data_IF_149627238391
#
_entry.id   IF_149627238391
#
_cell.length_a   1.000
_cell.length_b   1.000
_cell.length_c   1.000
_cell.angle_alpha   90.00
_cell.angle_beta   90.00
_cell.angle_gamma   90.00
#
_symmetry.space_group_name_H-M   'P 1'
#
loop_
_entity.id
_entity.type
_entity.pdbx_description
1 polymer ?
#
# COMPACT_ATOMS: atom_id res chain seq x y z
N UNK A 1 -0.85 63.70 34.93
CA UNK A 1 -2.22 63.29 33.80
C UNK A 1 -2.18 62.72 32.88
N UNK A 2 -1.91 61.19 33.35
CA UNK A 2 -2.16 59.91 32.33
C UNK A 2 -3.68 59.52 31.40
N UNK A 3 -3.88 59.86 30.44
CA UNK A 3 -5.11 59.37 30.13
C UNK A 3 -4.44 57.55 30.10
N UNK A 4 -5.52 57.01 30.85
CA UNK A 4 -5.58 55.37 30.03
C UNK A 4 -6.68 55.53 28.83
N UNK A 5 -5.37 54.85 27.64
CA UNK A 5 -6.30 54.02 26.28
C UNK A 5 -7.36 53.39 26.76
N UNK A 6 -8.81 53.74 27.08
CA UNK A 6 -9.24 52.41 26.59
C UNK A 6 -9.24 51.63 25.18
N UNK A 7 -8.84 50.39 25.13
CA UNK A 7 -8.79 49.49 24.21
C UNK A 7 -10.43 48.91 24.04
N UNK A 8 -11.07 49.31 23.09
CA UNK A 8 -11.77 48.32 23.09
C UNK A 8 -12.18 47.36 22.28
N UNK A 9 -11.88 46.42 23.30
CA UNK A 9 -11.84 45.06 23.00
C UNK A 9 -13.48 44.63 21.71
N UNK A 10 -13.27 45.05 20.62
CA UNK A 10 -14.60 44.27 20.30
C UNK A 10 -14.79 42.65 19.87
N UNK A 11 -15.78 42.17 20.77
CA UNK A 11 -15.96 40.61 21.10
C UNK A 11 -16.59 40.45 19.35
N UNK A 12 -16.19 39.17 18.95
CA UNK A 12 -17.57 38.16 17.95
C UNK A 12 -18.79 38.51 18.47
N UNK A 13 -19.53 38.58 17.54
CA UNK A 13 -20.71 38.44 17.51
C UNK A 13 -21.47 37.39 17.56
N UNK A 14 -22.46 36.93 17.57
CA UNK A 14 -23.02 35.49 17.72
C UNK A 14 -23.35 34.85 16.27
N UNK A 15 -23.94 35.98 15.16
CA UNK A 15 -24.23 36.32 14.20
C UNK A 15 -22.80 35.81 12.83
N UNK A 16 -21.62 36.63 13.29
CA UNK A 16 -20.31 36.01 12.72
C UNK A 16 -19.73 34.57 12.94
N UNK A 17 -19.90 34.72 14.46
CA UNK A 17 -19.58 32.84 14.31
C UNK A 17 -20.72 31.66 13.64
N UNK A 18 -21.78 32.43 13.69
CA UNK A 18 -22.98 31.83 12.83
C UNK A 18 -22.39 31.50 11.51
N UNK A 19 -22.63 32.45 11.14
CA UNK A 19 -21.53 32.49 9.18
C UNK A 19 -20.64 31.46 9.00
N UNK A 20 -19.72 31.73 10.09
CA UNK A 20 -18.49 31.17 9.95
C UNK A 20 -18.50 29.71 9.73
N UNK A 21 -19.36 28.83 10.50
CA UNK A 21 -19.83 27.74 10.78
C UNK A 21 -20.26 27.38 9.54
N UNK A 22 -21.64 28.06 8.99
CA UNK A 22 -21.99 27.66 7.95
C UNK A 22 -21.50 27.41 6.69
N UNK A 23 -20.32 28.56 6.81
CA UNK A 23 -19.37 28.50 5.31
C UNK A 23 -18.23 27.61 5.16
N UNK A 24 -17.66 27.22 6.82
CA UNK A 24 -16.78 26.13 6.84
C UNK A 24 -17.62 24.62 6.90
N UNK A 25 -19.39 24.62 7.14
CA UNK A 25 -19.60 23.51 6.55
C UNK A 25 -19.97 23.17 5.25
N UNK A 26 -20.07 23.94 4.45
CA UNK A 26 -20.11 24.02 2.95
C UNK A 26 -18.97 23.58 2.51
N UNK A 27 -17.76 24.51 2.56
CA UNK A 27 -16.54 23.98 2.45
C UNK A 27 -16.31 22.69 2.36
N UNK A 28 -16.64 22.40 4.16
CA UNK A 28 -15.73 20.51 4.53
C UNK A 28 -16.88 19.37 3.54
N UNK A 29 -17.87 19.97 3.35
CA UNK A 29 -19.27 18.98 2.56
C UNK A 29 -18.27 18.72 0.87
N UNK A 30 -17.59 19.69 0.59
CA UNK A 30 -16.79 19.44 -1.13
C UNK A 30 -15.52 19.15 -0.97
N UNK A 31 -14.55 19.44 0.49
CA UNK A 31 -13.56 18.89 0.26
C UNK A 31 -13.22 17.51 0.85
N UNK A 32 -14.25 17.22 1.76
CA UNK A 32 -14.43 15.93 2.23
C UNK A 32 -13.77 14.26 1.05
N UNK A 33 -14.82 14.14 -0.10
CA UNK A 33 -15.10 13.56 -0.65
C UNK A 33 -13.75 13.18 -1.81
N UNK A 34 -13.13 14.36 -1.78
CA UNK A 34 -12.06 14.71 -3.00
C UNK A 34 -10.90 14.40 -1.93
N UNK A 35 -10.57 14.79 -0.77
CA UNK A 35 -9.72 14.05 -0.02
C UNK A 35 -9.33 12.51 0.01
N UNK A 36 -10.65 11.86 -0.17
CA UNK A 36 -10.77 10.30 0.15
C UNK A 36 -10.22 9.83 -0.93
N UNK A 37 -10.78 10.34 -2.75
CA UNK A 37 -10.26 9.79 -3.61
C UNK A 37 -8.62 10.17 -3.90
N UNK A 38 -7.93 11.32 -3.59
CA UNK A 38 -6.65 11.43 -3.38
C UNK A 38 -6.05 10.78 -2.61
N UNK A 39 -6.50 10.62 -1.22
CA UNK A 39 -5.65 9.32 -0.34
C UNK A 39 -5.93 7.35 -1.13
N UNK A 40 -7.10 6.98 -2.01
CA UNK A 40 -7.15 5.85 -2.70
C UNK A 40 -6.34 5.86 -3.71
N UNK A 41 -6.01 7.36 -4.49
CA UNK A 41 -4.72 7.02 -5.89
C UNK A 41 -3.11 6.93 -5.32
N UNK A 42 -3.04 7.84 -4.08
CA UNK A 42 -2.08 7.79 -3.78
C UNK A 42 -1.58 6.35 -3.00
N UNK A 43 -2.40 5.45 -2.63
CA UNK A 43 -2.29 4.34 -2.55
C UNK A 43 -1.98 3.01 -3.20
N UNK A 44 -3.12 3.81 -4.25
CA UNK A 44 -2.31 2.81 -5.95
C UNK A 44 -1.14 2.72 -6.15
N UNK A 45 -0.57 4.00 -6.27
CA UNK A 45 0.34 4.53 -6.77
C UNK A 45 1.80 3.81 -5.90
N UNK A 46 1.53 3.80 -4.76
CA UNK A 46 2.25 2.82 -3.36
C UNK A 46 2.42 2.30 -4.05
N UNK A 47 1.52 1.69 -4.14
CA UNK A 47 1.76 -0.20 -4.31
C UNK A 47 2.21 -0.38 -5.70
N UNK A 48 1.85 0.07 -6.78
CA UNK A 48 2.40 0.25 -8.02
C UNK A 48 4.35 0.48 -8.02
N UNK A 49 4.38 1.16 -7.03
CA UNK A 49 6.36 1.21 -7.37
C UNK A 49 6.93 0.02 -6.18
N UNK A 50 6.03 0.09 -5.41
CA UNK A 50 6.70 -1.23 -4.52
C UNK A 50 6.66 -2.10 -5.53
N UNK A 51 5.44 -2.81 -6.33
CA UNK A 51 5.74 -4.07 -7.18
C UNK A 51 6.77 -3.82 -7.94
N UNK A 52 6.84 -2.70 -8.84
CA UNK A 52 8.11 -2.16 -9.84
C UNK A 52 9.55 -2.57 -8.79
N UNK A 53 9.63 -1.97 -7.75
CA UNK A 53 10.76 -2.45 -7.46
C UNK A 53 11.50 -3.71 -6.59
N UNK A 54 9.93 -4.29 -6.32
CA UNK A 54 9.98 -6.34 -6.04
C UNK A 54 10.16 -7.14 -7.50
N UNK A 55 10.05 -6.27 -8.39
CA UNK A 55 10.23 -7.13 -9.74
C UNK A 55 12.05 -6.63 -10.21
N UNK A 56 11.96 -5.60 -10.06
CA UNK A 56 13.76 -4.93 -10.17
C UNK A 56 14.56 -6.06 -9.01
N UNK A 57 13.91 -6.02 -7.71
CA UNK A 57 15.03 -6.84 -7.03
C UNK A 57 14.66 -8.57 -7.60
N UNK A 58 13.68 -9.19 -7.78
CA UNK A 58 13.77 -10.58 -8.18
C UNK A 58 14.62 -10.53 -10.08
N UNK A 59 13.94 -9.29 -10.45
CA UNK A 59 15.94 -9.41 -11.78
C UNK A 59 17.08 -9.57 -11.46
N UNK A 60 17.39 -8.41 -10.38
CA UNK A 60 18.98 -8.85 -9.62
C UNK A 60 19.13 -10.14 -9.29
N UNK A 61 18.34 -10.47 -7.91
CA UNK A 61 18.54 -11.93 -7.61
C UNK A 61 18.60 -13.44 -9.06
N UNK A 62 17.60 -13.12 -9.82
CA UNK A 62 18.06 -13.85 -11.17
C UNK A 62 19.46 -13.60 -11.78
N UNK A 63 19.89 -12.90 -12.30
CA UNK A 63 20.93 -12.15 -12.29
C UNK A 63 22.45 -12.90 -11.60
N UNK A 64 22.53 -12.23 -10.40
CA UNK A 64 23.14 -13.06 -9.45
C UNK A 64 23.12 -14.93 -9.35
N UNK A 65 21.95 -15.40 -9.34
CA UNK A 65 21.83 -16.59 -9.23
C UNK A 65 22.80 -17.77 -10.97
N UNK A 66 22.46 -16.23 -11.76
CA UNK A 66 23.32 -17.33 -13.27
C UNK A 66 24.88 -16.85 -13.24
N UNK A 67 25.29 -15.80 -12.43
CA UNK A 67 26.50 -15.24 -12.23
C UNK A 67 26.94 -16.18 -11.43
N UNK A 68 26.29 -16.50 -10.49
CA UNK A 68 26.96 -17.73 -9.19
C UNK A 68 27.06 -19.21 -10.05
N UNK A 69 25.94 -19.36 -10.80
CA UNK A 69 25.93 -20.81 -11.45
C UNK A 69 24.93 -21.70 -10.41
N UNK A 70 23.87 -20.99 -9.96
CA UNK A 70 23.08 -21.13 -9.04
C UNK A 70 21.28 -21.56 -9.46
N UNK A 71 20.75 -22.90 -9.15
CA UNK A 71 19.33 -22.78 -9.84
C UNK A 71 18.53 -21.49 -9.44
N UNK A 72 17.93 -20.87 -10.20
CA UNK A 72 16.65 -19.70 -9.78
C UNK A 72 15.54 -20.60 -9.09
N UNK A 73 15.25 -19.95 -7.83
CA UNK A 73 13.78 -20.78 -7.29
C UNK A 73 13.15 -19.72 -6.78
N UNK A 74 11.99 -19.85 -6.32
CA UNK A 74 11.37 -19.01 -5.47
C UNK A 74 11.65 -18.53 -4.57
N UNK A 75 11.84 -16.71 -4.19
CA UNK A 75 12.63 -16.19 -3.11
C UNK A 75 11.80 -14.58 -2.87
N UNK A 76 12.23 -14.79 -1.31
CA UNK A 76 11.30 -13.50 -1.11
C UNK A 76 12.06 -12.07 -1.68
N UNK A 77 11.14 -10.96 -2.31
CA UNK A 77 12.01 -10.56 -3.16
C UNK A 77 12.83 -9.05 -1.91
N UNK A 78 11.55 -8.84 -0.83
CA UNK A 78 12.32 -8.14 0.42
C UNK A 78 13.13 -8.34 0.57
N UNK A 79 14.23 -9.51 0.74
CA UNK A 79 15.45 -10.14 1.22
C UNK A 79 16.59 -8.71 0.66
N UNK A 80 16.02 -8.80 -1.02
CA UNK A 80 16.57 -8.24 -1.70
C UNK A 80 16.94 -6.94 -2.02
N UNK A 81 16.19 -6.34 -0.96
CA UNK A 81 15.93 -4.55 -1.17
C UNK A 81 16.91 -3.69 -0.08
N UNK A 82 17.74 -2.94 -1.01
CA UNK A 82 18.70 -2.27 -0.08
C UNK A 82 18.25 -1.78 1.39
N UNK A 83 17.17 -1.49 1.14
CA UNK A 83 16.31 -0.87 2.82
C UNK A 83 15.10 -1.44 2.16
N UNK A 84 14.26 -2.55 3.19
CA UNK A 84 13.44 -2.80 3.41
C UNK A 84 11.92 -2.20 4.05
N UNK A 85 11.26 -1.71 3.49
CA UNK A 85 10.33 -0.71 3.65
C UNK A 85 9.61 -1.14 5.00
N UNK A 86 9.31 0.40 5.44
CA UNK A 86 8.53 0.47 7.31
C UNK A 86 7.45 -0.20 7.54
N UNK A 87 6.43 -0.37 6.22
CA UNK A 87 5.28 -1.57 5.84
C UNK A 87 5.25 -2.69 5.59
N UNK A 88 6.54 -3.38 5.40
CA UNK A 88 6.57 -5.00 5.41
C UNK A 88 7.04 -5.38 6.75
N UNK A 89 6.00 -6.14 7.20
CA UNK A 89 6.28 -7.20 8.33
C UNK A 89 6.52 -8.14 8.36
N UNK A 90 7.11 -8.74 7.45
CA UNK A 90 7.62 -10.22 7.66
C UNK A 90 7.03 -11.61 6.83
N UNK A 91 7.61 -12.77 6.93
CA UNK A 91 6.91 -13.51 6.68
C UNK A 91 5.60 -14.68 7.36
N UNK A 92 4.87 -14.73 6.80
CA UNK A 92 3.52 -14.76 7.04
C UNK A 92 2.61 -16.11 6.87
N UNK A 93 3.29 -16.98 7.40
CA UNK A 93 3.08 -18.37 6.58
C UNK A 93 3.29 -19.47 7.48
N UNK A 94 1.69 -20.22 7.94
CA UNK A 94 0.75 -19.83 7.38
C UNK A 94 0.11 -18.73 7.73
N UNK A 95 -0.63 -18.29 7.09
CA UNK A 95 -1.32 -16.84 7.24
C UNK A 95 -2.37 -16.40 8.04
N UNK A 96 -1.63 -15.59 8.55
CA UNK A 96 -2.83 -14.97 9.72
C UNK A 96 -3.19 -13.58 9.18
N UNK A 97 -4.45 -13.34 8.95
CA UNK A 97 -4.61 -11.89 8.77
C UNK A 97 -4.61 -10.53 9.62
N UNK A 98 -4.52 -10.78 11.04
CA UNK A 98 -3.68 -10.01 11.84
C UNK A 98 -2.58 -9.70 11.78
N UNK A 99 -1.54 -10.56 11.44
CA UNK A 99 0.05 -10.22 11.19
C UNK A 99 0.14 -9.30 10.32
N UNK A 100 -1.02 -9.26 9.15
CA UNK A 100 -0.36 -8.28 7.95
C UNK A 100 -2.05 -7.32 7.97
N UNK A 101 -1.65 -5.97 9.35
CA UNK A 101 -2.70 -4.91 9.04
C UNK A 101 -3.13 -4.11 7.88
N UNK A 102 -3.68 -3.13 7.94
CA UNK A 102 -4.16 -2.23 6.89
C UNK A 102 -2.77 -1.50 5.76
N UNK A 103 -2.67 -1.16 5.59
CA UNK A 103 -1.29 -0.55 4.56
C UNK A 103 -0.16 -1.58 4.51
N UNK A 104 0.04 -2.60 4.82
CA UNK A 104 0.88 -3.75 5.30
C UNK A 104 1.52 -4.31 4.25
N UNK A 105 2.48 -4.68 4.29
CA UNK A 105 3.00 -6.07 3.16
C UNK A 105 3.68 -7.13 4.05
N UNK A 106 3.09 -8.32 3.19
CA UNK A 106 3.95 -9.39 3.93
C UNK A 106 4.31 -10.39 2.78
N UNK A 107 5.07 -11.82 3.39
CA UNK A 107 5.38 -12.69 2.28
C UNK A 107 4.61 -13.98 2.95
N UNK A 108 4.44 -14.34 1.98
CA UNK A 108 3.86 -16.53 2.18
C UNK A 108 4.58 -17.29 0.97
N UNK A 109 6.00 -17.68 2.05
CA UNK A 109 6.71 -19.08 1.88
C UNK A 109 5.77 -20.07 0.72
N UNK A 110 5.15 -20.29 1.09
CA UNK A 110 3.89 -21.42 0.67
C UNK A 110 3.54 -20.84 -0.45
N UNK A 111 3.69 -21.50 -1.86
CA UNK A 111 3.46 -20.53 -2.89
C UNK A 111 3.89 -19.62 -3.72
N UNK A 112 4.81 -18.76 -2.85
CA UNK A 112 5.87 -17.49 -3.23
C UNK A 112 5.00 -16.48 -3.22
N UNK A 113 3.58 -16.35 -2.34
CA UNK A 113 2.92 -15.30 -2.51
C UNK A 113 3.79 -13.47 -1.82
N UNK A 114 3.06 -12.39 -2.85
CA UNK A 114 3.18 -11.07 -2.08
C UNK A 114 2.16 -10.40 -1.47
N UNK A 115 1.71 -10.29 -0.41
CA UNK A 115 0.61 -9.88 0.03
C UNK A 115 0.62 -8.85 0.35
N UNK A 116 -0.49 -8.06 0.06
CA UNK A 116 -0.49 -6.54 0.74
C UNK A 116 -2.60 -6.37 1.19
N UNK A 117 -2.53 -5.59 2.05
CA UNK A 117 -3.65 -5.57 3.06
C UNK A 117 -3.76 -3.98 2.84
N UNK A 118 -5.29 -3.33 2.13
CA UNK A 118 -5.16 -2.65 1.27
C UNK A 118 -5.79 -1.43 2.20
N UNK A 119 -5.58 -0.18 2.66
CA UNK A 119 -6.24 0.78 3.51
C UNK A 119 -7.64 0.85 2.65
N UNK A 120 -7.51 1.18 1.72
CA UNK A 120 -8.71 1.16 0.11
C UNK A 120 -9.87 0.39 0.05
N UNK A 121 -10.51 0.58 0.28
CA UNK A 121 -11.90 -0.59 -0.30
C UNK A 121 -11.56 -1.58 -1.45
N UNK A 122 -11.16 -2.62 -2.36
CA UNK A 122 -11.31 -2.99 -3.00
C UNK A 122 -12.22 -4.56 -3.21
N UNK A 123 -12.85 -4.46 -4.75
CA UNK A 123 -13.51 -5.57 -4.64
C UNK A 123 -12.51 -6.92 -5.71
N UNK A 124 -12.83 -8.34 -5.31
CA UNK A 124 -12.17 -9.12 -5.44
C UNK A 124 -10.89 -9.30 -4.63
N UNK A 125 -10.12 -9.77 -5.02
CA UNK A 125 -8.70 -10.59 -4.14
C UNK A 125 -8.32 -11.41 -3.54
N UNK A 126 -7.91 -11.87 -2.81
CA UNK A 126 -8.21 -12.95 -1.85
C UNK A 126 -8.46 -12.74 -0.59
N UNK A 127 -9.77 -13.56 0.10
CA UNK A 127 -10.11 -13.29 1.78
C UNK A 127 -9.51 -14.37 2.49
N UNK A 128 -9.20 -13.65 3.78
CA UNK A 128 -8.91 -14.32 5.34
C UNK A 128 -9.28 -13.43 6.18
N UNK A 129 -9.99 -14.57 6.97
CA UNK A 129 -10.55 -14.12 8.07
C UNK A 129 -11.45 -12.82 8.30
N UNK A 130 -12.11 -12.36 7.50
CA UNK A 130 -12.60 -11.16 6.64
C UNK A 130 -12.04 -9.87 6.39
N UNK A 131 -10.74 -10.19 6.19
CA UNK A 131 -9.47 -9.24 5.43
C UNK A 131 -9.94 -9.57 3.72
N UNK A 132 -9.48 -8.71 3.26
CA UNK A 132 -9.16 -8.48 1.66
C UNK A 132 -8.17 -8.24 1.41
N UNK A 133 -7.17 -9.33 0.60
CA UNK A 133 -5.80 -8.78 0.35
C UNK A 133 -5.76 -9.12 -1.48
N UNK A 134 -4.53 -7.99 -1.56
CA UNK A 134 -3.93 -8.53 -2.85
C UNK A 134 -2.86 -9.22 -2.71
N UNK A 135 -2.58 -9.83 -3.94
CA UNK A 135 -1.95 -11.07 -4.41
C UNK A 135 -1.02 -10.80 -5.28
N UNK A 136 0.03 -10.97 -5.60
CA UNK A 136 1.20 -11.23 -6.00
C UNK A 136 1.90 -12.46 -5.94
N UNK A 137 1.97 -13.34 -7.36
CA UNK A 137 2.53 -14.12 -7.33
C UNK A 137 4.00 -14.24 -7.85
N UNK A 138 4.86 -15.05 -7.58
CA UNK A 138 6.25 -15.45 -8.06
C UNK A 138 5.97 -16.46 -8.86
N UNK A 139 6.13 -15.95 -10.22
CA UNK A 139 6.13 -17.04 -11.24
C UNK A 139 7.54 -17.27 -11.96
N UNK A 140 7.72 -18.67 -12.02
CA UNK A 140 8.85 -18.88 -12.70
C UNK A 140 8.82 -18.96 -14.26
N UNK A 141 9.45 -17.94 -15.26
CA UNK A 141 9.85 -17.70 -16.42
C UNK A 141 10.87 -19.54 -17.18
N UNK A 142 10.14 -19.88 -17.83
CA UNK A 142 11.17 -21.12 -17.44
C UNK A 142 11.29 -20.95 -19.77
N UNK A 143 12.09 -21.94 -20.08
CA UNK A 143 13.14 -21.97 -21.36
C UNK A 143 13.60 -23.66 -21.36
N UNK A 144 12.78 -23.97 -21.90
CA UNK A 144 12.82 -25.80 -21.86
C UNK A 144 12.40 -25.98 -20.31
N UNK A 145 13.54 -27.11 -19.66
CA UNK A 145 13.40 -27.27 -18.51
C UNK A 145 14.17 -26.29 -17.41
N UNK A 146 14.42 -25.12 -17.56
CA UNK A 146 15.35 -23.85 -17.00
C UNK A 146 14.59 -23.30 -16.56
N UNK A 147 14.88 -22.79 -15.64
CA UNK A 147 13.98 -21.35 -15.05
C UNK A 147 14.75 -20.34 -15.07
N UNK A 148 14.71 -19.21 -16.19
CA UNK A 148 15.73 -18.35 -16.83
C UNK A 148 14.87 -16.84 -16.34
N UNK A 149 14.21 -17.10 -15.35
CA UNK A 149 13.48 -15.75 -14.84
C UNK A 149 12.37 -15.76 -13.34
N UNK A 150 12.44 -15.04 -13.07
CA UNK A 150 10.84 -14.82 -12.07
C UNK A 150 10.10 -13.52 -12.57
N UNK A 151 9.35 -13.71 -12.39
CA UNK A 151 7.85 -12.27 -12.34
C UNK A 151 7.21 -12.50 -11.57
N UNK A 152 6.63 -11.15 -10.93
CA UNK A 152 5.59 -11.06 -10.32
C UNK A 152 3.88 -10.99 -11.18
N UNK A 153 3.00 -11.95 -10.61
CA UNK A 153 1.50 -11.58 -11.68
C UNK A 153 0.45 -11.60 -10.64
N UNK A 154 -0.58 -11.24 -11.02
CA UNK A 154 -1.43 -11.59 -10.19
C UNK A 154 -2.66 -12.84 -10.77
N UNK A 155 -3.15 -13.85 -9.37
CA UNK A 155 -3.85 -14.78 -9.98
C UNK A 155 -5.06 -14.41 -10.73
N UNK A 156 -5.34 -14.72 -11.69
CA UNK A 156 -6.51 -14.73 -11.74
C UNK A 156 -8.24 -15.03 -10.89
N UNK A 157 -7.52 -16.01 -10.21
CA UNK A 157 -8.49 -16.51 -8.95
C UNK A 157 -8.54 -15.50 -7.86
N UNK A 158 -8.00 -14.42 -7.95
CA UNK A 158 -7.66 -13.97 -7.03
C UNK A 158 -7.68 -11.99 -7.76
N UNK A 159 -7.98 -11.69 -9.20
CA UNK A 159 -8.37 -10.58 -9.45
C UNK A 159 -8.68 -9.56 -8.75
N UNK A 160 -8.19 -8.04 -8.79
CA UNK A 160 -8.98 -7.30 -7.66
C UNK A 160 -9.22 -5.74 -8.71
N UNK A 161 -9.94 -5.56 -7.97
CA UNK A 161 -10.23 -3.73 -8.56
C UNK A 161 -10.67 -2.60 -7.55
N UNK A 162 -10.11 -1.69 -7.68
CA UNK A 162 -10.23 -0.40 -6.63
C UNK A 162 -11.33 0.41 -6.73
N UNK A 163 -12.08 0.04 -5.51
CA UNK A 163 -14.17 0.61 -5.68
C UNK A 163 -13.64 2.39 -5.40
#
# INVERSE_FOLDING_TARGET
MWRCKENSDSGFTLIELVIVIVVLGILAAIAIPRLFSVSKEAEIATVDNMVANLESALAIYVSKQYMDGQPVAAHNPFDDLTNVPSNYVGVNDPVNPTNTPDGKWSFRTTGGWIMYNPKAAITGGWTSGGERFIIYQIQAVVDGTDTVGLRLTTTPAYDYSWN
#
